data_IF_808355948881
#
_entry.id   IF_808355948881
#
_cell.length_a   1.000
_cell.length_b   1.000
_cell.length_c   1.000
_cell.angle_alpha   90.00
_cell.angle_beta   90.00
_cell.angle_gamma   90.00
#
_symmetry.space_group_name_H-M   'P 1'
#
loop_
_entity.id
_entity.type
_entity.pdbx_description
1 polymer ?
#
# COMPACT_ATOMS: atom_id res chain seq x y z
N UNK A 1 17.45 17.99 28.53
CA UNK A 1 16.90 17.52 27.23
C UNK A 1 17.02 15.98 27.18
N UNK A 2 17.94 15.28 27.78
CA UNK A 2 18.23 14.12 28.21
C UNK A 2 17.59 13.22 29.32
N UNK A 3 17.80 14.02 30.15
CA UNK A 3 16.91 13.11 31.21
C UNK A 3 15.05 13.10 30.66
N UNK A 4 14.43 14.07 30.02
CA UNK A 4 13.62 13.62 29.00
C UNK A 4 12.84 12.43 28.27
N UNK A 5 14.17 12.25 27.47
CA UNK A 5 14.50 11.14 26.61
C UNK A 5 14.36 10.11 27.13
N UNK A 6 14.93 9.55 28.30
CA UNK A 6 15.58 8.36 28.92
C UNK A 6 13.88 8.65 29.64
N UNK A 7 13.40 9.58 29.98
CA UNK A 7 12.20 8.86 31.20
C UNK A 7 10.96 8.74 30.11
N UNK A 8 11.00 8.93 28.53
CA UNK A 8 10.13 8.00 27.69
C UNK A 8 10.56 6.88 27.08
N UNK A 9 11.90 6.48 27.42
CA UNK A 9 12.03 4.97 27.04
C UNK A 9 12.00 4.00 28.02
N UNK A 10 12.24 4.77 29.28
CA UNK A 10 12.17 4.28 30.70
C UNK A 10 9.78 3.60 30.80
N UNK A 11 9.59 4.77 30.45
CA UNK A 11 8.04 5.11 30.18
C UNK A 11 7.18 4.00 28.87
N UNK A 12 7.83 3.67 28.08
CA UNK A 12 7.99 2.48 26.94
C UNK A 12 8.26 1.45 27.84
N UNK A 13 9.16 0.97 28.38
CA UNK A 13 9.65 -0.12 28.80
C UNK A 13 8.61 -0.47 29.88
N UNK A 14 8.20 0.69 30.52
CA UNK A 14 7.01 0.37 32.28
C UNK A 14 5.74 0.08 31.22
N UNK A 15 5.38 0.59 30.60
CA UNK A 15 4.16 -0.38 29.55
C UNK A 15 4.14 -1.29 29.52
N UNK A 16 5.25 -1.61 28.61
CA UNK A 16 5.33 -2.43 28.25
C UNK A 16 5.46 -4.00 28.87
N UNK A 17 6.49 -3.50 30.19
CA UNK A 17 6.24 -4.92 31.32
C UNK A 17 4.89 -4.38 32.39
N UNK A 18 4.26 -3.19 32.22
CA UNK A 18 2.84 -3.35 32.91
C UNK A 18 2.09 -4.13 31.91
N UNK A 19 1.97 -3.95 30.84
CA UNK A 19 1.10 -4.96 29.85
C UNK A 19 1.86 -6.53 30.15
N UNK A 20 2.67 -7.18 30.36
CA UNK A 20 3.01 -8.26 30.87
C UNK A 20 2.43 -8.99 32.24
N UNK A 21 2.62 -7.74 33.35
CA UNK A 21 2.54 -7.76 34.80
C UNK A 21 1.22 -7.71 34.87
N UNK A 22 0.25 -7.51 34.27
CA UNK A 22 -1.33 -7.17 34.44
C UNK A 22 -1.98 -8.80 33.60
N UNK A 23 -1.34 -9.77 33.22
CA UNK A 23 -1.53 -11.08 32.84
C UNK A 23 -1.08 -12.22 34.60
N UNK A 24 -1.15 -11.49 35.32
CA UNK A 24 -0.50 -12.37 36.69
C UNK A 24 -1.52 -12.55 37.89
N UNK A 25 -2.72 -13.25 37.80
CA UNK A 25 -3.16 -13.84 38.63
C UNK A 25 -4.63 -14.57 38.13
N UNK A 26 -4.36 -16.14 37.51
CA UNK A 26 -5.06 -17.28 37.94
C UNK A 26 -5.63 -17.97 36.56
N UNK A 27 -5.44 -19.17 36.61
CA UNK A 27 -5.34 -20.42 36.27
C UNK A 27 -5.11 -20.32 35.17
N UNK A 28 -4.46 -21.73 34.72
CA UNK A 28 -4.21 -22.61 33.32
C UNK A 28 -3.30 -22.08 32.58
N UNK A 29 -2.32 -22.84 32.70
CA UNK A 29 -0.93 -22.72 31.36
C UNK A 29 -1.34 -23.76 30.70
N UNK A 30 -1.39 -22.59 29.06
CA UNK A 30 -1.13 -23.20 27.98
C UNK A 30 -1.39 -22.16 26.70
N UNK A 31 -1.27 -21.07 27.23
CA UNK A 31 -1.54 -19.76 26.19
C UNK A 31 -0.33 -18.81 25.59
N UNK A 32 1.06 -19.27 26.75
CA UNK A 32 1.97 -18.17 26.42
C UNK A 32 3.05 -18.94 24.93
N UNK A 33 2.61 -20.27 24.94
CA UNK A 33 3.89 -21.07 24.36
C UNK A 33 3.28 -21.02 22.69
N UNK A 34 1.97 -20.78 22.55
CA UNK A 34 1.47 -20.88 21.02
C UNK A 34 1.41 -19.14 20.71
N UNK A 35 1.80 -18.37 21.53
CA UNK A 35 1.77 -16.67 20.60
C UNK A 35 3.57 -16.54 20.28
N UNK A 36 4.49 -17.11 21.01
CA UNK A 36 5.67 -17.39 20.14
C UNK A 36 6.01 -17.84 19.56
N UNK A 37 5.21 -19.45 19.35
CA UNK A 37 5.37 -20.15 17.95
C UNK A 37 4.48 -19.27 17.10
N UNK A 38 3.55 -18.68 17.04
CA UNK A 38 3.46 -17.56 16.05
C UNK A 38 3.84 -16.38 15.54
N UNK A 39 4.43 -15.65 16.34
CA UNK A 39 5.49 -14.46 16.23
C UNK A 39 6.83 -15.19 15.32
N UNK A 40 7.39 -16.09 15.54
CA UNK A 40 8.31 -17.00 14.89
C UNK A 40 8.20 -17.49 13.63
N UNK A 41 6.55 -17.23 12.94
CA UNK A 41 6.52 -17.68 11.55
C UNK A 41 6.77 -16.98 11.00
N UNK A 42 7.36 -17.35 9.75
CA UNK A 42 8.39 -16.31 8.62
C UNK A 42 7.76 -15.38 7.94
N UNK A 43 5.75 -15.41 7.53
CA UNK A 43 4.93 -14.36 7.45
C UNK A 43 5.21 -13.08 8.62
N UNK A 44 4.86 -13.63 9.95
CA UNK A 44 5.19 -12.67 10.95
C UNK A 44 6.35 -12.21 11.22
N UNK A 45 7.61 -12.90 11.21
CA UNK A 45 9.11 -12.80 11.88
C UNK A 45 8.99 -11.35 10.84
N UNK A 46 8.92 -11.60 9.69
CA UNK A 46 9.87 -10.68 8.52
C UNK A 46 8.77 -9.43 8.36
N UNK A 47 7.47 -9.87 8.96
CA UNK A 47 6.95 -8.15 9.28
C UNK A 47 7.38 -7.04 10.33
N UNK A 48 7.84 -8.36 11.30
CA UNK A 48 8.01 -7.30 12.62
C UNK A 48 9.79 -6.74 12.25
N UNK A 49 10.43 -7.54 11.44
CA UNK A 49 11.87 -6.84 11.07
C UNK A 49 11.59 -5.54 10.15
N UNK A 50 9.94 -5.14 9.36
CA UNK A 50 9.68 -3.91 9.04
C UNK A 50 9.68 -2.90 9.87
N UNK A 51 8.73 -3.67 11.40
CA UNK A 51 8.78 -2.79 12.33
C UNK A 51 9.98 -2.46 12.93
N UNK A 52 10.62 -3.71 13.28
CA UNK A 52 11.87 -3.10 14.44
C UNK A 52 12.85 -2.68 13.58
N UNK A 53 13.14 -2.71 12.30
CA UNK A 53 14.46 -2.00 11.60
C UNK A 53 13.96 -0.68 11.42
N UNK A 54 12.95 -1.08 9.50
CA UNK A 54 12.66 0.34 8.72
C UNK A 54 12.15 1.26 9.14
N UNK A 55 10.98 1.04 9.95
CA UNK A 55 10.16 1.48 11.01
C UNK A 55 10.87 2.75 12.10
N UNK A 56 11.34 1.53 12.65
CA UNK A 56 12.06 2.07 14.07
C UNK A 56 13.10 3.32 13.95
N UNK A 57 13.70 2.90 12.45
CA UNK A 57 14.29 4.14 11.75
C UNK A 57 13.70 5.40 11.61
N UNK A 58 12.56 5.10 10.90
CA UNK A 58 11.78 6.41 10.13
C UNK A 58 11.28 6.86 11.22
N UNK A 59 10.83 6.76 12.43
CA UNK A 59 10.82 7.06 14.00
C UNK A 59 11.86 7.45 14.11
N UNK A 60 13.21 7.20 14.30
CA UNK A 60 14.01 8.32 14.93
C UNK A 60 14.63 9.45 14.10
N UNK A 61 13.96 9.17 12.80
CA UNK A 61 14.21 10.50 11.63
C UNK A 61 12.89 11.13 11.95
N UNK A 62 11.84 10.93 12.19
CA UNK A 62 11.02 11.43 12.53
C UNK A 62 10.78 12.33 13.29
N UNK A 63 11.28 12.01 14.39
CA UNK A 63 11.60 12.61 15.99
C UNK A 63 12.58 13.84 15.84
N UNK A 64 13.80 13.43 15.21
CA UNK A 64 14.43 14.60 14.87
C UNK A 64 14.68 15.57 14.21
N UNK A 65 13.71 15.69 13.05
CA UNK A 65 12.86 16.41 12.18
C UNK A 65 11.65 17.52 13.39
N UNK A 66 11.26 16.62 13.68
CA UNK A 66 9.84 16.91 14.99
C UNK A 66 8.62 17.80 14.64
N UNK A 67 8.58 18.70 15.56
CA UNK A 67 7.17 19.37 14.87
C UNK A 67 5.69 18.43 14.44
N UNK A 68 4.94 18.64 13.74
CA UNK A 68 4.00 17.79 13.15
C UNK A 68 4.71 16.56 12.46
N UNK A 69 5.70 16.38 11.98
CA UNK A 69 5.88 14.92 11.76
C UNK A 69 6.24 14.05 12.76
N UNK A 70 6.91 14.52 13.82
CA UNK A 70 7.23 13.81 14.83
C UNK A 70 5.41 13.01 15.63
N UNK A 71 4.91 14.33 15.38
CA UNK A 71 3.25 13.82 15.89
C UNK A 71 2.75 12.85 14.70
N UNK A 72 2.68 13.08 13.41
CA UNK A 72 2.05 11.95 12.83
C UNK A 72 3.18 10.97 12.34
N UNK A 73 4.54 10.96 12.92
CA UNK A 73 4.89 8.99 13.40
C UNK A 73 4.25 8.45 14.40
N UNK A 74 3.90 9.04 15.21
CA UNK A 74 3.28 8.41 16.19
C UNK A 74 1.90 7.39 15.40
N UNK A 75 1.38 8.29 14.51
CA UNK A 75 -0.37 7.37 14.44
C UNK A 75 0.39 6.53 12.98
N UNK A 76 1.34 6.65 12.49
CA UNK A 76 1.93 5.53 11.61
C UNK A 76 2.19 4.40 12.18
N UNK A 77 2.95 4.68 13.52
CA UNK A 77 3.34 3.56 14.44
C UNK A 77 2.43 2.82 14.91
N UNK A 78 1.11 3.23 15.06
CA UNK A 78 0.28 2.77 15.91
C UNK A 78 -0.61 2.21 14.56
N UNK A 79 -0.81 2.37 13.63
CA UNK A 79 -0.86 1.46 12.57
C UNK A 79 -0.59 0.14 12.05
N UNK A 80 0.82 0.53 11.84
CA UNK A 80 1.70 -0.40 12.08
C UNK A 80 1.59 -2.10 12.55
N UNK A 81 1.16 -1.62 14.46
CA UNK A 81 1.53 -2.33 15.36
C UNK A 81 0.02 -3.18 15.27
N UNK A 82 -1.22 -2.69 14.95
CA UNK A 82 -2.59 -2.43 14.74
C UNK A 82 -2.33 -3.97 13.38
N UNK A 83 -1.75 -3.56 12.76
CA UNK A 83 -1.69 -4.44 11.28
C UNK A 83 -1.00 -5.90 11.76
N UNK A 84 -0.35 -5.55 12.03
CA UNK A 84 0.89 -6.51 13.29
C UNK A 84 -0.40 -7.85 13.88
N UNK A 85 -0.96 -7.20 14.91
CA UNK A 85 -2.00 -7.68 15.35
C UNK A 85 -2.90 -8.26 14.61
N UNK A 86 -3.34 -7.79 13.67
CA UNK A 86 -4.89 -8.02 12.49
C UNK A 86 -4.04 -9.58 11.63
N UNK A 87 -2.64 -9.42 11.38
CA UNK A 87 -2.00 -10.28 10.48
C UNK A 87 -2.05 -11.70 11.55
N UNK A 88 -1.67 -11.41 12.87
CA UNK A 88 -1.54 -12.62 13.61
C UNK A 88 -2.48 -13.27 14.24
N UNK A 89 -3.83 -12.80 14.29
CA UNK A 89 -5.15 -13.38 13.81
C UNK A 89 -5.85 -14.03 12.72
N UNK A 90 -5.19 -13.29 11.56
CA UNK A 90 -5.74 -13.63 10.18
C UNK A 90 -4.59 -14.98 9.85
N UNK A 91 -3.80 -15.43 9.90
CA UNK A 91 -2.80 -16.53 10.32
C UNK A 91 -3.04 -17.71 11.26
N UNK A 92 -4.02 -17.28 11.96
CA UNK A 92 -4.93 -18.25 13.11
C UNK A 92 -6.25 -18.62 13.22
N UNK A 93 -6.96 -17.86 11.99
CA UNK A 93 -8.33 -17.77 11.48
C UNK A 93 -9.09 -17.96 10.23
N UNK A 94 -9.69 -18.85 10.24
CA UNK A 94 -10.31 -19.28 8.66
C UNK A 94 -10.74 -17.99 8.49
N UNK A 95 -10.86 -17.54 7.08
CA UNK A 95 -11.37 -16.47 6.42
C UNK A 95 -12.76 -16.20 6.52
N UNK A 96 -13.33 -14.75 8.01
CA UNK A 96 -14.60 -14.90 8.02
C UNK A 96 -15.60 -14.96 6.94
N UNK A 97 -16.46 -15.53 7.12
CA UNK A 97 -17.44 -15.66 6.08
C UNK A 97 -17.91 -14.30 5.13
N UNK A 98 -18.26 -13.40 6.51
CA UNK A 98 -19.01 -12.39 6.80
C UNK A 98 -17.82 -11.26 5.93
N UNK A 99 -18.23 -10.26 5.51
CA UNK A 99 -17.28 -9.08 4.96
C UNK A 99 -17.24 -8.32 6.36
N UNK A 100 -18.56 -7.75 7.02
CA UNK A 100 -19.12 -7.30 7.85
C UNK A 100 -17.96 -7.29 9.08
N UNK A 101 -17.27 -8.81 9.44
CA UNK A 101 -16.81 -8.78 10.60
C UNK A 101 -15.13 -9.01 10.17
N UNK A 102 -14.63 -8.72 9.04
CA UNK A 102 -13.62 -8.82 8.24
C UNK A 102 -13.16 -7.04 8.42
N UNK A 103 -14.71 -6.27 8.25
CA UNK A 103 -14.33 -4.20 8.38
C UNK A 103 -14.07 -4.32 10.31
N UNK A 104 -14.88 -4.78 10.90
CA UNK A 104 -14.37 -4.65 12.38
C UNK A 104 -13.34 -5.25 12.56
N UNK A 105 -12.41 -6.28 12.34
CA UNK A 105 -11.44 -6.28 12.39
C UNK A 105 -10.61 -5.19 11.99
N UNK A 106 -10.35 -4.82 10.65
CA UNK A 106 -9.48 -3.56 10.53
C UNK A 106 -10.14 -2.29 10.98
N UNK A 107 -10.84 -1.98 11.46
CA UNK A 107 -11.35 -0.64 12.05
C UNK A 107 -10.26 0.09 12.76
N UNK A 108 -9.36 -0.41 14.11
CA UNK A 108 -8.24 0.07 14.13
C UNK A 108 -7.90 0.45 13.44
N UNK A 109 -6.86 0.00 11.75
CA UNK A 109 -6.10 0.74 10.97
C UNK A 109 -6.83 1.38 9.83
N UNK A 110 -8.27 1.43 10.07
CA UNK A 110 -8.97 2.66 9.08
C UNK A 110 -8.90 3.60 9.98
N UNK A 111 -9.69 3.61 11.64
CA UNK A 111 -9.34 5.30 12.08
C UNK A 111 -8.23 5.54 11.92
N UNK A 112 -7.44 4.98 12.38
CA UNK A 112 -5.57 5.38 11.92
C UNK A 112 -5.64 6.13 10.78
N UNK A 113 -5.71 5.76 9.66
CA UNK A 113 -5.63 5.81 8.46
C UNK A 113 -6.67 7.56 8.12
N UNK A 114 -7.53 7.37 8.40
CA UNK A 114 -8.42 8.80 8.74
C UNK A 114 -7.82 9.78 9.61
N UNK A 115 -7.25 9.69 10.75
CA UNK A 115 -6.66 10.75 11.57
C UNK A 115 -5.60 11.18 10.86
N UNK A 116 -4.60 10.42 10.01
CA UNK A 116 -3.66 10.76 9.54
C UNK A 116 -3.83 11.76 8.57
N UNK A 117 -5.05 11.41 7.66
CA UNK A 117 -5.79 12.10 6.59
C UNK A 117 -6.03 13.45 6.98
N UNK A 118 -6.59 13.59 8.26
CA UNK A 118 -7.29 14.81 9.30
C UNK A 118 -6.12 15.41 9.57
N UNK A 119 -4.82 15.14 10.29
CA UNK A 119 -4.26 15.96 10.39
C UNK A 119 -3.76 16.37 9.57
N UNK A 120 -3.29 16.09 8.28
CA UNK A 120 -2.39 16.46 6.90
C UNK A 120 -3.63 17.44 6.88
N UNK A 121 -4.64 17.60 6.57
CA UNK A 121 -6.02 18.47 6.14
C UNK A 121 -5.95 19.50 7.24
N UNK A 122 -5.42 19.61 8.47
CA UNK A 122 -5.60 20.33 9.66
C UNK A 122 -4.44 21.22 9.00
N UNK A 123 -3.01 20.55 9.11
CA UNK A 123 -2.15 21.30 9.11
C UNK A 123 -1.62 21.69 7.46
N UNK A 124 -2.49 22.09 6.47
CA UNK A 124 -1.85 22.57 5.08
C UNK A 124 -1.06 23.67 5.23
N UNK A 125 -0.93 24.67 6.36
CA UNK A 125 -0.07 25.72 6.19
C UNK A 125 1.41 25.13 6.88
N UNK A 126 1.31 24.18 7.08
CA UNK A 126 3.03 23.33 7.90
C UNK A 126 3.70 23.84 6.94
N UNK A 127 5.31 24.38 7.20
CA UNK A 127 6.25 24.25 6.42
C UNK A 127 6.91 22.75 6.00
N UNK A 128 6.45 21.21 6.89
CA UNK A 128 6.49 20.36 6.90
C UNK A 128 5.51 19.68 5.94
N UNK A 129 4.40 20.22 5.05
CA UNK A 129 3.41 19.93 4.52
C UNK A 129 3.73 19.05 3.74
N UNK A 130 4.53 18.70 2.85
CA UNK A 130 5.52 17.80 2.04
C UNK A 130 5.48 16.79 2.41
N UNK A 131 6.05 16.57 4.10
CA UNK A 131 6.74 15.73 5.31
C UNK A 131 4.76 14.44 4.75
N UNK A 132 3.75 15.46 5.61
CA UNK A 132 2.92 15.32 6.05
C UNK A 132 1.86 14.60 4.36
N UNK A 133 1.92 15.28 3.64
CA UNK A 133 1.29 14.51 2.80
C UNK A 133 1.96 13.64 1.98
N UNK A 134 3.28 13.08 2.04
CA UNK A 134 4.34 12.27 1.36
C UNK A 134 3.38 10.76 2.25
N UNK A 135 3.25 10.97 3.40
CA UNK A 135 2.53 9.85 4.77
C UNK A 135 1.49 10.25 4.13
N UNK A 136 0.44 11.00 4.22
CA UNK A 136 -1.16 10.76 3.98
C UNK A 136 -0.98 9.84 2.79
N UNK A 137 -0.52 9.99 1.78
CA UNK A 137 -0.32 9.40 0.26
C UNK A 137 -0.16 8.18 0.14
N UNK A 138 0.56 7.65 1.22
CA UNK A 138 1.51 6.56 1.52
C UNK A 138 1.10 5.48 2.71
N UNK A 139 0.22 6.13 2.98
CA UNK A 139 -0.29 5.16 4.18
C UNK A 139 -1.32 4.33 3.64
N UNK A 140 -2.64 4.77 2.69
CA UNK A 140 -3.38 3.94 2.10
C UNK A 140 -2.76 2.72 1.61
N UNK A 141 -1.44 2.94 1.35
CA UNK A 141 -0.84 1.37 1.26
C UNK A 141 -0.98 -0.02 2.48
N UNK A 142 -1.06 0.41 3.36
CA UNK A 142 -1.04 -0.64 4.64
C UNK A 142 -2.94 -1.04 4.41
N UNK A 143 -3.70 -0.29 3.56
CA UNK A 143 -4.85 -0.95 3.37
C UNK A 143 -5.10 -2.05 2.27
N UNK A 144 -4.27 -2.56 2.04
CA UNK A 144 -3.35 -3.72 1.27
C UNK A 144 -4.37 -4.75 1.99
N UNK A 145 -4.64 -5.18 2.44
CA UNK A 145 -5.46 -6.56 3.58
C UNK A 145 -6.82 -6.61 3.17
N UNK A 146 -6.88 -5.61 2.26
CA UNK A 146 -8.65 -5.65 2.04
C UNK A 146 -8.69 -5.51 0.19
N UNK A 147 -7.50 -5.59 -0.56
CA UNK A 147 -7.45 -5.19 -2.18
C UNK A 147 -7.30 -7.27 -2.54
N UNK A 148 -7.82 -7.60 -3.23
CA UNK A 148 -7.79 -8.50 -3.95
C UNK A 148 -8.40 -8.36 -5.15
N UNK A 149 -7.44 -9.45 -6.58
CA UNK A 149 -6.41 -10.20 -6.50
C UNK A 149 -5.56 -9.06 -6.48
N UNK A 150 -5.05 -8.26 -6.64
CA UNK A 150 -3.64 -7.23 -6.66
C UNK A 150 -3.29 -6.25 -5.57
N UNK A 151 -2.85 -6.64 -4.64
CA UNK A 151 -2.51 -6.16 -3.41
C UNK A 151 -1.31 -5.36 -3.45
N UNK A 152 0.00 -5.73 -4.25
CA UNK A 152 1.10 -5.19 -4.59
C UNK A 152 1.14 -4.68 -5.58
N UNK A 153 0.81 -4.72 -6.62
CA UNK A 153 0.71 -3.50 -7.59
C UNK A 153 -0.32 -2.06 -6.94
N UNK A 154 -1.08 -2.18 -5.93
CA UNK A 154 -2.18 -1.20 -5.43
C UNK A 154 -1.08 -0.77 -3.92
N UNK A 155 -0.46 -1.44 -3.78
CA UNK A 155 1.15 -0.51 -2.57
C UNK A 155 2.15 -0.02 -3.61
N UNK A 156 2.17 -0.29 -4.69
CA UNK A 156 2.92 0.48 -5.89
C UNK A 156 2.39 1.55 -5.95
N UNK A 157 1.51 1.50 -6.67
CA UNK A 157 0.35 2.80 -6.63
C UNK A 157 0.27 4.14 -5.35
N UNK A 158 0.26 3.32 -4.27
CA UNK A 158 0.29 4.04 -3.25
C UNK A 158 2.07 4.90 -2.45
N UNK A 159 3.10 3.91 -3.13
CA UNK A 159 4.20 4.34 -3.17
C UNK A 159 4.65 5.42 -3.42
N UNK A 160 4.35 5.64 -5.33
CA UNK A 160 4.44 6.72 -6.33
C UNK A 160 3.86 7.67 -5.85
N UNK A 161 2.24 7.77 -5.44
CA UNK A 161 1.72 9.03 -4.99
C UNK A 161 2.75 9.40 -3.26
N UNK A 162 3.44 8.73 -2.73
CA UNK A 162 4.16 9.38 -1.50
C UNK A 162 5.32 10.11 -2.40
N UNK A 163 5.96 8.96 -3.27
CA UNK A 163 6.89 9.82 -4.42
C UNK A 163 6.55 11.25 -4.80
N UNK A 164 5.60 11.31 -5.28
CA UNK A 164 5.41 12.82 -5.35
C UNK A 164 5.58 13.79 -4.58
N UNK A 165 5.26 13.63 -3.65
CA UNK A 165 5.73 14.76 -2.28
C UNK A 165 6.96 14.44 -1.55
N UNK A 166 7.62 13.44 -1.34
CA UNK A 166 8.96 13.12 -1.08
C UNK A 166 10.20 13.77 -2.28
N UNK A 167 9.87 13.59 -3.47
CA UNK A 167 10.60 14.40 -4.54
C UNK A 167 10.84 15.90 -3.81
N UNK A 168 9.53 16.38 -3.43
CA UNK A 168 9.27 17.97 -3.25
C UNK A 168 10.64 17.77 -1.70
N UNK A 169 10.14 17.39 -1.19
CA UNK A 169 11.14 17.02 -0.06
C UNK A 169 12.83 17.18 -0.01
N UNK A 170 13.09 16.55 -1.06
CA UNK A 170 14.17 16.71 -1.16
C UNK A 170 14.89 17.72 -2.00
N UNK A 171 13.75 18.59 -2.66
CA UNK A 171 14.22 19.35 -3.53
C UNK A 171 14.26 20.72 -2.65
N UNK A 172 13.45 20.70 -1.63
CA UNK A 172 13.83 21.53 -0.56
C UNK A 172 14.91 21.74 0.37
N UNK A 173 15.22 20.44 0.93
CA UNK A 173 16.09 20.09 1.96
C UNK A 173 17.36 19.57 1.68
N UNK A 174 17.46 19.07 0.15
CA UNK A 174 18.98 18.24 -0.19
C UNK A 174 20.17 18.68 0.35
N UNK A 175 20.25 20.11 0.07
CA UNK A 175 21.44 20.69 0.17
C UNK A 175 21.22 21.88 1.80
N UNK A 176 20.23 21.95 2.46
CA UNK A 176 19.91 22.57 3.70
C UNK A 176 20.38 21.81 4.82
N UNK A 177 19.38 20.51 5.09
CA UNK A 177 19.51 19.28 6.07
C UNK A 177 19.71 17.94 6.23
N UNK A 178 20.34 17.22 5.94
CA UNK A 178 20.36 16.36 5.77
C UNK A 178 19.41 14.88 5.85
N UNK A 179 18.88 15.14 7.30
CA UNK A 179 18.17 14.78 7.72
C UNK A 179 16.77 14.61 7.40
N UNK A 180 16.22 15.26 6.04
CA UNK A 180 15.16 15.11 5.58
C UNK A 180 15.41 14.17 4.14
N UNK A 181 16.60 14.24 3.57
CA UNK A 181 17.00 12.97 3.01
C UNK A 181 17.01 11.68 3.69
N UNK A 182 17.40 11.21 4.81
CA UNK A 182 17.75 10.17 5.53
C UNK A 182 15.66 9.79 5.98
N UNK A 183 15.70 11.15 6.23
CA UNK A 183 13.98 10.53 6.58
C UNK A 183 12.82 10.34 4.93
N UNK A 184 13.45 10.78 3.99
CA UNK A 184 12.89 10.25 2.53
C UNK A 184 13.26 9.25 3.02
N UNK A 185 14.62 8.41 2.38
CA UNK A 185 14.85 6.80 2.44
C UNK A 185 14.11 6.50 3.14
N UNK A 186 14.48 6.22 4.45
CA UNK A 186 13.61 5.67 5.43
C UNK A 186 11.87 5.60 4.98
N UNK A 187 11.66 6.08 4.92
CA UNK A 187 9.51 6.25 4.26
C UNK A 187 9.17 5.74 3.12
N UNK A 188 10.43 5.71 2.42
CA UNK A 188 10.80 5.12 0.48
C UNK A 188 10.99 3.53 0.91
N UNK A 189 11.69 3.14 1.76
CA UNK A 189 12.04 1.50 2.44
C UNK A 189 10.53 1.07 2.97
N UNK A 190 10.23 1.42 3.96
CA UNK A 190 9.16 1.12 4.11
C UNK A 190 8.05 0.96 3.34
N UNK A 191 7.64 1.43 2.58
CA UNK A 191 6.57 1.03 1.70
C UNK A 191 7.30 -0.17 0.52
N UNK A 192 8.54 0.01 0.67
CA UNK A 192 9.21 -0.56 -0.80
C UNK A 192 8.89 -2.46 0.09
N UNK A 193 9.32 -2.32 1.19
CA UNK A 193 9.73 -3.73 1.96
C UNK A 193 8.14 -4.25 2.30
N UNK A 194 7.56 -3.72 2.72
CA UNK A 194 5.61 -3.91 2.66
C UNK A 194 5.47 -4.39 1.18
N UNK A 195 5.73 -3.58 0.12
CA UNK A 195 5.50 -4.33 -0.89
C UNK A 195 6.10 -5.48 -1.66
N UNK A 196 7.57 -5.59 -1.19
CA UNK A 196 8.12 -7.43 -1.32
C UNK A 196 7.11 -8.49 -0.11
N UNK A 197 7.01 -7.64 0.77
CA UNK A 197 6.60 -8.76 1.86
C UNK A 197 5.10 -9.21 1.44
N UNK A 198 4.20 -8.64 1.03
CA UNK A 198 3.05 -8.92 0.67
C UNK A 198 3.12 -9.46 -0.77
N UNK A 199 4.17 -9.22 -1.79
CA UNK A 199 4.44 -10.22 -2.90
C UNK A 199 4.48 -11.23 -2.35
N UNK A 200 5.32 -11.58 -1.69
CA UNK A 200 5.97 -13.03 -0.86
C UNK A 200 4.90 -14.12 -0.28
N UNK A 201 4.20 -12.91 0.75
CA UNK A 201 3.51 -14.19 1.44
C UNK A 201 2.06 -13.77 1.18
N UNK A 202 1.46 -12.59 0.47
CA UNK A 202 -0.07 -12.26 0.15
C UNK A 202 -0.22 -12.13 -1.42
N UNK A 203 0.55 -12.91 -2.07
CA UNK A 203 0.21 -12.68 -4.14
C UNK A 203 -0.93 -12.21 -3.92
N UNK A 204 -1.66 -12.84 -3.96
CA UNK A 204 -3.56 -12.61 -4.50
C UNK A 204 -4.61 -11.95 -3.49
N UNK A 205 -4.22 -11.55 -2.40
CA UNK A 205 -4.69 -10.70 -0.86
C UNK A 205 -4.25 -11.48 0.25
N UNK A 206 -4.81 -11.40 0.67
CA UNK A 206 -4.13 -11.74 2.67
C UNK A 206 -4.76 -13.48 2.28
N UNK A 207 -3.74 -13.86 2.65
CA UNK A 207 -3.92 -15.05 3.20
C UNK A 207 -4.43 -15.75 4.87
N UNK A 208 -5.04 -16.18 5.20
CA UNK A 208 -5.94 -16.62 5.95
C UNK A 208 -5.33 -18.35 6.74
N UNK A 209 -5.48 -18.89 7.69
CA UNK A 209 -5.09 -19.63 8.59
C UNK A 209 -4.06 -20.31 7.41
N UNK A 210 -2.80 -20.16 8.01
CA UNK A 210 -1.36 -20.11 7.32
C UNK A 210 -0.74 -20.74 8.57
N UNK A 211 -1.23 -21.03 9.93
CA UNK A 211 -0.22 -21.12 11.16
C UNK A 211 0.42 -22.57 10.92
N UNK A 212 -0.24 -23.15 10.33
CA UNK A 212 0.82 -25.12 10.00
C UNK A 212 1.55 -24.82 8.75
N UNK A 213 1.57 -24.08 8.06
CA UNK A 213 2.46 -23.83 6.98
C UNK A 213 3.56 -23.20 7.44
N UNK A 214 4.45 -23.63 7.37
CA UNK A 214 5.84 -23.49 7.23
C UNK A 214 7.02 -23.43 7.03
N UNK A 215 6.56 -23.08 5.37
CA UNK A 215 7.27 -22.62 3.70
C UNK A 215 6.49 -21.61 3.14
N UNK A 216 6.97 -20.44 2.77
CA UNK A 216 6.24 -19.75 1.96
C UNK A 216 6.06 -19.90 0.65
N UNK A 217 6.27 -20.94 0.53
CA UNK A 217 5.70 -21.67 -0.91
C UNK A 217 4.41 -22.02 -0.88
N UNK A 218 4.21 -22.80 0.23
CA UNK A 218 2.71 -22.94 1.02
C UNK A 218 1.84 -22.29 1.05
N UNK A 219 1.78 -20.74 1.17
CA UNK A 219 0.96 -19.94 1.26
C UNK A 219 0.00 -19.73 0.27
N UNK A 220 0.82 -19.88 -1.26
CA UNK A 220 0.02 -19.48 -2.63
C UNK A 220 -0.70 -21.12 -2.92
N UNK A 221 -0.87 -21.93 -1.86
CA UNK A 221 -1.70 -22.72 -2.04
C UNK A 221 -3.32 -23.13 -1.01
N UNK A 222 -3.23 -22.28 -0.29
CA UNK A 222 -4.32 -21.76 0.43
C UNK A 222 -5.19 -20.64 -0.49
N UNK A 223 -5.46 -20.16 -1.25
CA UNK A 223 -5.91 -19.15 -1.73
C UNK A 223 -7.11 -20.03 -2.17
N UNK A 224 -8.49 -19.73 -2.28
CA UNK A 224 -9.16 -20.10 -2.81
C UNK A 224 -9.30 -20.03 -4.44
N UNK A 225 -9.22 -21.70 -4.81
CA UNK A 225 -9.21 -21.34 -6.00
C UNK A 225 -10.49 -20.81 -6.80
N UNK A 226 -10.45 -20.03 -7.87
CA UNK A 226 -11.63 -19.56 -8.55
C UNK A 226 -12.29 -21.00 -8.73
N UNK A 227 -13.70 -20.85 -8.31
CA UNK A 227 -14.63 -22.06 -8.84
C UNK A 227 -14.98 -21.47 -10.39
N UNK A 228 -13.93 -22.20 -11.19
CA UNK A 228 -14.10 -22.33 -12.35
C UNK A 228 -15.44 -23.54 -12.61
N UNK A 229 -15.91 -23.07 -13.95
CA UNK A 229 -17.04 -24.06 -14.30
C UNK A 229 -16.49 -25.51 -14.29
N UNK A 230 -17.19 -26.82 -14.24
CA UNK A 230 -17.26 -27.70 -13.85
C UNK A 230 -17.50 -28.02 -15.01
N UNK A 231 -16.21 -28.33 -16.19
CA UNK A 231 -16.59 -29.16 -17.34
C UNK A 231 -16.09 -30.11 -17.45
N UNK A 232 -16.15 -31.58 -16.96
CA UNK A 232 -15.81 -32.77 -17.06
C UNK A 232 -15.65 -32.77 -18.70
N UNK A 233 -14.15 -33.06 -18.88
CA UNK A 233 -13.16 -33.30 -20.00
C UNK A 233 -13.42 -35.01 -19.57
N UNK A 234 -14.09 -35.92 -20.57
CA UNK A 234 -14.17 -37.07 -20.37
C UNK A 234 -13.22 -36.91 -21.41
N UNK A 235 -11.98 -38.40 -21.33
CA UNK A 235 -10.72 -38.67 -22.11
C UNK A 235 -10.93 -38.31 -23.30
N UNK A 236 -10.10 -37.60 -24.37
CA UNK A 236 -9.94 -37.41 -26.04
C UNK A 236 -8.71 -37.72 -25.78
N UNK A 237 -8.24 -38.15 -26.80
CA UNK A 237 -6.97 -38.66 -27.42
C UNK A 237 -5.98 -37.69 -27.69
N UNK A 238 -5.33 -37.39 -27.16
CA UNK A 238 -4.15 -36.23 -28.12
C UNK A 238 -3.53 -36.53 -29.19
N UNK A 239 -3.84 -36.31 -30.24
CA UNK A 239 -3.33 -36.24 -31.56
C UNK A 239 -3.58 -34.97 -32.47
N UNK A 240 -1.90 -34.31 -32.72
CA UNK A 240 -1.84 -33.35 -33.33
C UNK A 240 -1.78 -31.65 -32.50
N UNK A 241 -0.46 -31.09 -33.59
CA UNK A 241 0.01 -29.66 -33.03
C UNK A 241 -0.33 -28.68 -34.02
N UNK A 242 -1.67 -28.59 -33.82
CA UNK A 242 -2.56 -27.23 -34.73
C UNK A 242 -3.48 -25.81 -33.92
N UNK A 243 -3.11 -26.21 -32.57
CA UNK A 243 -3.84 -25.27 -31.73
C UNK A 243 -3.56 -24.13 -31.09
N UNK A 244 -2.43 -23.48 -31.83
CA UNK A 244 -2.22 -22.31 -31.25
C UNK A 244 -2.24 -21.24 -32.35
N UNK A 245 -2.48 -21.39 -33.42
CA UNK A 245 -2.78 -20.60 -34.59
C UNK A 245 -4.27 -20.15 -34.90
N UNK A 246 -4.92 -21.02 -34.62
CA UNK A 246 -6.28 -20.91 -34.49
C UNK A 246 -7.06 -19.48 -33.59
N UNK A 247 -6.17 -19.40 -32.51
CA UNK A 247 -6.48 -18.50 -31.53
C UNK A 247 -6.24 -17.09 -32.06
N UNK A 248 -5.23 -16.59 -32.90
CA UNK A 248 -4.99 -15.40 -33.34
C UNK A 248 -5.70 -14.80 -34.90
N UNK A 249 -5.95 -16.00 -35.68
CA UNK A 249 -6.90 -15.86 -36.70
C UNK A 249 -8.26 -15.28 -36.35
N UNK A 250 -8.96 -15.54 -34.98
CA UNK A 250 -10.01 -15.38 -34.74
C UNK A 250 -10.20 -13.62 -34.15
N UNK A 251 -8.89 -13.37 -33.54
CA UNK A 251 -8.92 -12.02 -33.19
C UNK A 251 -9.03 -11.37 -34.44
N UNK A 252 -8.22 -11.50 -35.71
CA UNK A 252 -7.75 -10.54 -36.30
C UNK A 252 -8.84 -10.17 -37.23
N UNK A 253 -10.28 -11.49 -37.61
CA UNK A 253 -11.41 -11.73 -38.04
C UNK A 253 -12.72 -10.64 -37.24
N UNK A 254 -12.10 -10.08 -35.88
CA UNK A 254 -13.19 -9.15 -34.76
C UNK A 254 -12.95 -7.79 -35.36
N UNK A 255 -11.95 -7.78 -35.74
CA UNK A 255 -11.84 -6.11 -36.05
C UNK A 255 -12.53 -5.56 -37.38
N UNK A 256 -13.04 -6.26 -38.24
CA UNK A 256 -13.03 -5.84 -39.55
C UNK A 256 -15.05 -5.35 -39.51
N UNK A 257 -15.95 -6.13 -38.06
CA UNK A 257 -16.59 -6.08 -38.20
C UNK A 257 -17.99 -5.25 -37.53
N UNK A 258 -16.38 -4.92 -36.43
CA UNK A 258 -17.16 -3.51 -35.29
C UNK A 258 -16.80 -1.88 -36.14
N UNK A 259 -16.55 -1.86 -37.65
CA UNK A 259 -16.88 -0.72 -37.63
C UNK A 259 -17.62 -0.06 -38.92
N UNK A 260 -18.31 -1.12 -39.06
CA UNK A 260 -19.36 -0.91 -40.23
C UNK A 260 -20.57 -0.07 -39.74
N UNK A 261 -20.62 0.22 -38.42
CA UNK A 261 -22.07 1.02 -38.08
C UNK A 261 -21.45 2.70 -37.79
N UNK A 262 -20.49 3.16 -37.88
CA UNK A 262 -19.64 4.19 -38.30
C UNK A 262 -19.83 5.30 -39.21
N UNK A 263 -20.85 6.19 -38.99
CA UNK A 263 -20.75 7.15 -40.33
C UNK A 263 -19.64 8.02 -40.64
N UNK A 264 -19.19 7.53 -42.24
CA UNK A 264 -17.54 8.03 -42.44
C UNK A 264 -18.23 9.89 -42.16
N UNK A 265 -16.55 10.39 -41.40
CA UNK A 265 -16.55 11.60 -41.71
C UNK A 265 -16.50 12.19 -42.65
N UNK A 266 -17.15 13.16 -43.76
CA UNK A 266 -16.76 14.20 -44.71
C UNK A 266 -15.34 14.27 -44.89
N UNK A 267 -14.85 14.49 -45.87
CA UNK A 267 -13.01 14.71 -45.85
C UNK A 267 -13.40 16.62 -45.77
N UNK A 268 -14.14 17.23 -45.71
CA UNK A 268 -14.11 18.57 -45.24
C UNK A 268 -13.95 19.06 -43.86
N UNK A 269 -14.76 17.81 -43.03
CA UNK A 269 -14.25 18.48 -41.41
C UNK A 269 -12.88 17.75 -40.59
N UNK A 270 -11.60 17.12 -41.94
CA UNK A 270 -10.60 17.12 -41.46
C UNK A 270 -9.75 18.01 -42.42
N UNK A 271 -9.87 18.82 -40.45
CA UNK A 271 -8.80 20.21 -40.59
C UNK A 271 -6.85 19.88 -41.21
N UNK A 272 -6.90 19.18 -40.93
CA UNK A 272 -4.95 18.85 -41.47
C UNK A 272 -4.92 19.30 -42.58
N UNK A 273 -5.66 19.23 -44.15
CA UNK A 273 -5.19 19.33 -45.09
C UNK A 273 -5.64 20.82 -46.07
N UNK A 274 -5.99 21.92 -44.86
CA UNK A 274 -6.82 22.92 -45.43
C UNK A 274 -5.77 23.77 -45.91
N UNK A 275 -4.60 23.80 -47.31
CA UNK A 275 -4.03 25.13 -47.05
C UNK A 275 -4.33 26.88 -46.62
N UNK A 276 -5.90 26.58 -46.92
CA UNK A 276 -6.17 28.11 -46.82
C UNK A 276 -6.20 28.76 -45.30
N UNK A 277 -5.88 27.91 -44.47
CA UNK A 277 -5.88 28.37 -42.80
C UNK A 277 -4.56 28.74 -42.33
N UNK A 278 -3.15 28.66 -43.35
CA UNK A 278 -2.25 29.24 -42.65
C UNK A 278 -1.41 30.55 -42.86
N UNK A 279 -2.55 31.22 -43.92
CA UNK A 279 -2.75 33.02 -43.77
C UNK A 279 -3.37 33.40 -43.59
N UNK A 280 -3.39 33.86 -42.25
CA UNK A 280 -4.36 34.87 -41.65
C UNK A 280 -2.87 35.73 -40.89
N UNK A 281 -3.14 36.82 -41.29
CA UNK A 281 -2.15 37.50 -40.52
C UNK A 281 -2.34 38.09 -39.07
N UNK A 282 -1.24 37.94 -38.24
CA UNK A 282 -1.26 38.68 -36.39
C UNK A 282 -1.53 40.12 -36.75
N UNK A 283 -2.79 40.43 -36.49
CA UNK A 283 -2.75 41.95 -35.96
C UNK A 283 -2.60 41.78 -34.81
N UNK A 284 -1.76 42.69 -34.19
CA UNK A 284 -1.32 43.04 -32.98
C UNK A 284 -2.09 44.98 -33.16
N UNK A 285 -3.10 44.80 -32.36
CA UNK A 285 -3.84 45.92 -31.61
C UNK A 285 -3.22 46.06 -30.28
N UNK A 286 -2.15 46.83 -29.96
CA UNK A 286 -2.02 47.77 -28.59
C UNK A 286 -2.83 49.14 -29.07
N UNK A 287 -3.67 49.43 -27.29
CA UNK A 287 -4.29 50.35 -27.46
C UNK A 287 -4.30 50.52 -25.75
N UNK A 288 -3.14 51.30 -24.99
CA UNK A 288 -3.64 51.81 -23.58
C UNK A 288 -4.51 52.62 -23.84
N UNK A 289 -5.07 53.48 -22.35
CA UNK A 289 -5.50 54.41 -21.95
C UNK A 289 -6.84 54.74 -21.80
N UNK A 290 -7.27 54.80 -20.30
CA UNK A 290 -7.81 55.80 -19.40
C UNK A 290 -8.99 56.73 -20.01
N UNK A 291 -10.14 56.53 -19.23
CA UNK A 291 -10.76 57.18 -18.81
C UNK A 291 -11.79 56.69 -17.37
#
# INVERSE_FOLDING_TARGET
SVKRLDNLNSRLESVANNLQSSSGKTGTSHKNSSNEHVDNLPVLRDYNAIINNSLASFVTHSRKIGGEVSIMVDHVTRLFIAQQEFLRQAIQTKKPANNQQIAEFVKPQSNEIETIAAFTNKNRKSILFNHLSSISEGIPALGWILISPTPAPYIKEMLDAAQFYTNRVLKDFKEKDPIHVEWVKQWIKILNELHAYVKQYHTTGLAWDTYNQRDPSAFVRNAPRPSGPTCSFSNMQINDSSSRTGVMHSINSLGTTATSHLKKVPDELKISKNPHLKEQPIERSNKFQVS
#
